data_IF_935258991666
#
_entry.id   IF_935258991666
#
_cell.length_a   1.000
_cell.length_b   1.000
_cell.length_c   1.000
_cell.angle_alpha   90.00
_cell.angle_beta   90.00
_cell.angle_gamma   90.00
#
_symmetry.space_group_name_H-M   'P 1'
#
loop_
_entity.id
_entity.type
_entity.pdbx_description
1 polymer ?
#
# COMPACT_ATOMS: atom_id res chain seq x y z
N UNK A 1 41.29 -20.22 -34.47
CA UNK A 1 40.55 -20.67 -35.62
C UNK A 1 39.14 -20.99 -34.80
N UNK A 2 37.92 -20.71 -35.17
CA UNK A 2 36.51 -21.36 -35.03
C UNK A 2 36.42 -21.95 -33.23
N UNK A 3 35.36 -21.22 -32.52
CA UNK A 3 34.05 -20.52 -33.00
C UNK A 3 33.24 -21.23 -32.32
N UNK A 4 31.98 -21.34 -31.28
CA UNK A 4 30.80 -21.70 -31.21
C UNK A 4 30.09 -21.07 -29.92
N UNK A 5 29.16 -20.47 -30.51
CA UNK A 5 28.03 -20.18 -29.12
C UNK A 5 27.40 -21.12 -28.74
N UNK A 6 26.55 -20.90 -27.41
CA UNK A 6 25.59 -21.88 -27.08
C UNK A 6 24.24 -21.25 -25.79
N UNK A 7 23.87 -20.16 -25.56
CA UNK A 7 23.18 -20.13 -25.12
C UNK A 7 21.73 -21.22 -24.68
N UNK A 8 21.37 -21.99 -23.79
CA UNK A 8 20.55 -22.67 -23.61
C UNK A 8 19.42 -22.10 -22.48
N UNK A 9 18.87 -20.80 -22.28
CA UNK A 9 17.17 -20.59 -22.16
C UNK A 9 16.05 -21.50 -22.30
N UNK A 10 16.08 -22.03 -21.21
CA UNK A 10 14.61 -23.15 -21.16
C UNK A 10 13.34 -21.80 -21.45
N UNK A 11 12.87 -21.30 -22.87
CA UNK A 11 11.22 -20.75 -22.48
C UNK A 11 10.55 -21.77 -22.61
N UNK A 12 9.51 -21.74 -21.52
CA UNK A 12 8.28 -22.69 -21.54
C UNK A 12 6.74 -22.18 -22.34
N UNK A 13 7.07 -22.69 -23.96
CA UNK A 13 6.17 -22.01 -24.42
C UNK A 13 4.46 -22.93 -24.11
N UNK A 14 3.74 -21.78 -23.68
CA UNK A 14 2.22 -22.51 -23.39
C UNK A 14 1.25 -21.60 -23.85
N UNK A 15 1.16 -22.10 -25.36
CA UNK A 15 0.16 -21.59 -26.26
C UNK A 15 -1.69 -22.88 -25.33
N UNK A 16 -2.19 -21.71 -25.19
CA UNK A 16 -3.65 -22.67 -24.85
C UNK A 16 -4.34 -22.89 -26.24
N UNK A 17 -4.62 -23.93 -26.47
CA UNK A 17 -5.54 -24.81 -27.47
C UNK A 17 -6.66 -24.66 -26.49
N UNK A 18 -7.87 -23.94 -26.96
CA UNK A 18 -9.49 -24.23 -26.34
C UNK A 18 -9.98 -25.08 -27.94
N UNK A 19 -10.10 -26.62 -27.16
CA UNK A 19 -11.03 -27.37 -27.80
C UNK A 19 -12.61 -26.96 -28.09
N UNK A 20 -13.27 -26.22 -29.16
CA UNK A 20 -14.70 -25.80 -28.93
C UNK A 20 -15.99 -27.48 -28.76
N UNK A 21 -16.46 -27.43 -27.67
CA UNK A 21 -17.38 -28.31 -27.36
C UNK A 21 -18.85 -28.15 -28.04
N UNK A 22 -19.18 -28.42 -29.17
CA UNK A 22 -20.11 -28.42 -30.01
C UNK A 22 -21.37 -29.42 -29.10
N UNK A 23 -22.65 -29.15 -28.95
CA UNK A 23 -23.84 -29.61 -28.34
C UNK A 23 -23.99 -30.94 -28.56
N UNK A 24 -24.79 -31.84 -27.31
CA UNK A 24 -25.99 -32.35 -27.33
C UNK A 24 -27.02 -32.44 -25.80
N UNK A 25 -28.06 -32.67 -25.87
CA UNK A 25 -28.63 -32.62 -24.66
C UNK A 25 -29.05 -34.06 -24.81
N UNK A 26 -29.62 -33.91 -23.50
CA UNK A 26 -30.53 -35.11 -23.02
C UNK A 26 -29.99 -36.11 -21.98
N UNK A 27 -30.47 -36.17 -20.96
CA UNK A 27 -30.98 -37.53 -20.07
C UNK A 27 -29.83 -37.98 -19.28
N UNK A 28 -29.61 -38.15 -17.91
CA UNK A 28 -29.31 -39.31 -17.08
C UNK A 28 -29.46 -38.73 -15.95
N UNK A 29 -30.14 -38.63 -15.01
CA UNK A 29 -30.57 -38.41 -13.43
C UNK A 29 -29.28 -39.69 -12.85
N UNK A 30 -28.10 -39.08 -12.45
CA UNK A 30 -26.92 -39.79 -11.73
C UNK A 30 -27.43 -39.65 -10.33
N UNK A 31 -27.93 -40.93 -9.36
CA UNK A 31 -28.52 -40.75 -8.48
C UNK A 31 -26.92 -39.99 -7.06
N UNK A 32 -27.31 -39.22 -6.49
CA UNK A 32 -26.24 -39.38 -5.29
C UNK A 32 -25.82 -40.31 -4.74
N UNK A 33 -24.63 -40.43 -4.49
CA UNK A 33 -23.76 -41.65 -3.59
C UNK A 33 -22.40 -40.84 -3.43
N UNK A 34 -22.36 -39.41 -3.15
CA UNK A 34 -21.29 -38.91 -2.26
C UNK A 34 -20.73 -39.66 -1.09
N UNK A 35 -20.31 -40.16 -0.97
CA UNK A 35 -19.57 -41.15 0.27
C UNK A 35 -18.93 -39.86 0.97
N UNK A 36 -18.82 -38.88 1.86
CA UNK A 36 -17.92 -37.82 2.33
C UNK A 36 -17.26 -38.79 3.33
N UNK A 37 -15.90 -38.73 2.81
CA UNK A 37 -14.67 -39.28 3.91
C UNK A 37 -14.75 -38.01 5.05
N UNK A 38 -13.93 -38.23 6.02
CA UNK A 38 -13.80 -37.95 6.92
C UNK A 38 -12.49 -36.82 7.20
N UNK A 39 -13.23 -35.30 5.78
CA UNK A 39 -11.94 -34.92 6.05
C UNK A 39 -12.06 -33.56 5.17
N UNK A 40 -13.05 -33.31 4.12
CA UNK A 40 -13.08 -32.03 3.25
C UNK A 40 -14.22 -31.24 3.66
N UNK A 41 -13.29 -30.60 4.11
CA UNK A 41 -14.50 -29.20 4.61
C UNK A 41 -14.76 -28.75 3.23
N UNK A 42 -16.19 -28.34 2.77
CA UNK A 42 -16.84 -27.41 1.96
C UNK A 42 -16.58 -26.16 2.10
N UNK A 43 -16.01 -25.31 1.60
CA UNK A 43 -15.65 -23.75 2.33
C UNK A 43 -16.73 -23.25 1.76
N UNK A 44 -18.04 -23.47 0.70
CA UNK A 44 -19.59 -23.07 0.46
C UNK A 44 -19.88 -23.40 1.23
N UNK A 45 -20.12 -24.65 1.63
CA UNK A 45 -21.06 -25.16 3.40
C UNK A 45 -20.36 -24.36 4.36
N UNK A 46 -18.88 -23.95 4.97
CA UNK A 46 -18.68 -23.67 5.67
C UNK A 46 -19.03 -21.59 5.61
N UNK A 47 -19.12 -21.05 3.85
CA UNK A 47 -19.12 -19.42 4.05
C UNK A 47 -20.91 -19.58 4.41
N UNK A 48 -21.74 -20.39 4.14
CA UNK A 48 -22.96 -20.75 3.90
C UNK A 48 -23.30 -21.17 5.01
N UNK A 49 -23.15 -21.58 6.54
CA UNK A 49 -23.25 -22.26 7.28
C UNK A 49 -22.56 -21.08 8.24
N UNK A 50 -21.62 -20.41 8.21
CA UNK A 50 -21.32 -18.80 8.65
C UNK A 50 -22.35 -17.55 8.60
N UNK A 51 -22.23 -17.67 6.82
CA UNK A 51 -24.30 -16.65 7.04
C UNK A 51 -25.02 -16.81 7.73
N UNK A 52 -25.80 -18.15 8.36
CA UNK A 52 -26.91 -18.92 8.46
C UNK A 52 -26.77 -18.20 10.10
N UNK A 53 -25.55 -18.76 10.58
CA UNK A 53 -25.01 -18.33 11.98
C UNK A 53 -25.17 -17.09 12.46
N UNK A 54 -24.32 -16.37 11.30
CA UNK A 54 -24.42 -15.09 11.30
C UNK A 54 -26.04 -14.20 10.90
N UNK A 55 -26.57 -14.74 10.64
CA UNK A 55 -28.32 -14.26 10.61
C UNK A 55 -28.82 -14.21 12.01
N UNK A 56 -28.51 -15.14 12.47
CA UNK A 56 -29.17 -15.59 13.73
C UNK A 56 -28.95 -14.84 14.83
N UNK A 57 -27.94 -14.34 15.01
CA UNK A 57 -27.08 -13.78 16.27
C UNK A 57 -27.32 -12.13 15.98
N UNK A 58 -27.24 -11.60 14.45
CA UNK A 58 -28.01 -10.24 14.59
C UNK A 58 -28.73 -9.54 14.55
N UNK A 59 -30.21 -10.55 14.33
CA UNK A 59 -31.22 -10.26 14.75
C UNK A 59 -31.89 -8.72 15.89
N UNK A 60 -30.95 -8.92 17.03
CA UNK A 60 -31.78 -8.57 18.29
C UNK A 60 -31.13 -7.78 19.69
N UNK A 61 -30.09 -6.84 18.61
CA UNK A 61 -29.23 -6.30 19.56
C UNK A 61 -28.93 -5.19 18.42
N UNK A 62 -29.22 -3.74 18.57
CA UNK A 62 -28.48 -2.41 17.37
C UNK A 62 -27.00 -2.60 17.65
N UNK A 63 -26.84 -3.03 16.52
CA UNK A 63 -25.03 -3.37 16.52
C UNK A 63 -24.95 -1.94 15.85
N UNK A 64 -24.90 -1.16 16.34
CA UNK A 64 -23.93 0.25 16.36
C UNK A 64 -22.59 -0.98 16.30
N UNK A 65 -22.34 -1.54 14.79
CA UNK A 65 -20.55 -1.66 15.09
C UNK A 65 -19.94 -0.15 15.14
N UNK A 66 -19.10 0.03 16.43
CA UNK A 66 -18.68 0.91 16.72
C UNK A 66 -17.38 0.99 15.95
N UNK A 67 -17.53 1.59 14.75
CA UNK A 67 -16.59 2.26 14.11
C UNK A 67 -15.54 2.85 14.57
N UNK A 68 -14.52 2.37 15.32
CA UNK A 68 -13.88 3.12 15.96
C UNK A 68 -13.73 4.77 15.63
N UNK A 69 -13.56 5.49 16.57
CA UNK A 69 -13.49 7.06 15.88
C UNK A 69 -12.75 7.05 15.33
N UNK A 70 -12.82 7.87 14.37
CA UNK A 70 -11.90 8.14 13.36
C UNK A 70 -10.90 8.64 14.18
N UNK A 71 -9.62 8.11 14.33
CA UNK A 71 -8.22 8.40 14.66
C UNK A 71 -8.27 9.65 13.93
N UNK A 72 -8.10 10.77 14.90
CA UNK A 72 -7.90 12.71 14.97
C UNK A 72 -6.77 12.39 13.94
N UNK A 73 -5.92 12.76 12.98
CA UNK A 73 -4.66 12.52 12.59
C UNK A 73 -3.48 14.18 13.17
N UNK A 74 -4.79 15.08 13.39
CA UNK A 74 -3.80 16.00 13.93
C UNK A 74 -3.38 15.82 15.48
N UNK A 75 -3.86 15.01 16.16
CA UNK A 75 -3.26 14.49 17.42
C UNK A 75 -2.37 13.78 16.72
N UNK A 76 -2.00 13.01 15.97
CA UNK A 76 -0.34 12.06 15.93
C UNK A 76 0.66 13.09 14.97
N UNK A 77 -0.15 13.60 14.34
CA UNK A 77 1.19 15.12 13.55
C UNK A 77 0.22 16.48 13.77
N UNK A 78 1.04 17.19 14.39
CA UNK A 78 0.68 18.27 14.65
C UNK A 78 0.54 19.39 13.78
N UNK A 79 -1.01 19.85 13.40
CA UNK A 79 -0.96 20.94 12.37
C UNK A 79 -1.50 19.85 11.02
N UNK A 80 -1.78 18.87 11.03
CA UNK A 80 -2.64 17.69 9.85
C UNK A 80 -4.21 18.14 9.72
N UNK A 81 -4.74 17.91 8.91
CA UNK A 81 -6.10 17.78 8.41
C UNK A 81 -6.75 16.66 9.27
N UNK A 82 -7.66 17.23 10.26
CA UNK A 82 -8.23 15.73 10.92
C UNK A 82 -8.84 14.58 10.56
N UNK A 83 -9.44 15.25 8.86
CA UNK A 83 -10.17 14.28 8.38
C UNK A 83 -9.14 12.96 7.30
N UNK A 84 -8.15 12.93 7.68
CA UNK A 84 -6.58 11.61 7.12
C UNK A 84 -7.31 10.54 7.69
N UNK A 85 -6.74 9.44 7.03
CA UNK A 85 -6.83 7.97 7.80
C UNK A 85 -5.34 7.80 8.26
N UNK A 86 -5.49 7.91 9.81
CA UNK A 86 -4.56 6.98 10.44
C UNK A 86 -4.85 5.59 10.53
N UNK A 87 -3.68 4.98 10.06
CA UNK A 87 -3.24 3.44 9.81
C UNK A 87 -1.92 2.94 10.93
N UNK A 88 -1.12 3.78 11.51
CA UNK A 88 -0.38 3.93 12.60
C UNK A 88 -0.42 5.08 13.50
N UNK A 89 -0.09 5.57 14.52
CA UNK A 89 -0.17 6.37 15.43
C UNK A 89 1.66 6.42 16.00
N UNK A 90 1.81 5.19 16.79
CA UNK A 90 3.04 5.42 17.38
C UNK A 90 4.34 5.67 16.86
N UNK A 91 4.39 5.14 14.83
CA UNK A 91 5.17 5.47 13.77
C UNK A 91 4.07 5.54 13.00
N UNK A 92 4.29 7.22 12.84
CA UNK A 92 2.90 7.75 11.86
C UNK A 92 2.56 7.22 10.68
N UNK A 93 1.65 6.82 10.19
CA UNK A 93 1.49 6.33 9.06
C UNK A 93 -0.23 7.06 8.59
N UNK A 94 -0.37 7.75 8.02
CA UNK A 94 -0.84 8.32 7.22
C UNK A 94 -1.61 8.67 6.02
N UNK A 95 -2.79 8.29 5.32
CA UNK A 95 -3.04 8.40 4.19
C UNK A 95 -4.41 9.35 4.05
N UNK A 96 -3.88 9.95 3.06
CA UNK A 96 -5.40 11.43 2.30
C UNK A 96 -6.10 10.33 1.57
N UNK A 97 -7.47 10.59 1.70
CA UNK A 97 -8.55 9.81 1.31
C UNK A 97 -8.84 10.90 0.18
N UNK A 98 -9.23 9.94 -1.12
CA UNK A 98 -9.31 10.96 -2.51
C UNK A 98 -10.13 11.48 -2.68
N UNK A 99 -10.91 11.85 -1.77
CA UNK A 99 -11.56 13.33 -1.72
C UNK A 99 -11.14 14.70 -1.64
N UNK A 100 -9.67 14.07 -1.25
CA UNK A 100 -9.16 15.43 -0.35
C UNK A 100 -7.79 15.49 -1.34
N UNK A 101 -7.72 14.99 -2.77
CA UNK A 101 -6.85 14.78 -3.45
C UNK A 101 -7.06 15.98 -5.03
N UNK A 102 -7.83 16.62 -4.44
CA UNK A 102 -8.46 17.49 -5.64
C UNK A 102 -7.58 18.62 -6.25
N UNK A 103 -6.41 19.17 -5.72
CA UNK A 103 -5.33 19.90 -5.37
C UNK A 103 -4.10 19.66 -6.68
N UNK A 104 -3.68 20.30 -7.48
CA UNK A 104 -2.72 20.13 -8.52
C UNK A 104 -1.71 19.74 -7.80
N UNK A 105 -0.92 20.95 -6.72
CA UNK A 105 -0.29 20.62 -5.85
C UNK A 105 -0.98 20.29 -4.46
N UNK A 106 -0.64 19.36 -3.78
CA UNK A 106 -1.17 19.01 -2.52
C UNK A 106 -0.34 19.73 -1.32
N UNK A 107 -1.28 20.52 -0.36
CA UNK A 107 -0.94 20.91 0.29
C UNK A 107 -0.31 20.40 1.48
N UNK A 108 0.30 20.78 2.49
CA UNK A 108 1.48 19.91 3.56
C UNK A 108 0.24 19.25 4.78
N UNK A 109 -0.83 20.07 5.12
CA UNK A 109 -1.72 19.67 6.14
C UNK A 109 -2.33 18.06 5.72
N UNK A 110 -2.71 18.04 4.33
CA UNK A 110 -3.17 17.22 3.71
C UNK A 110 -2.67 15.81 3.04
N UNK A 111 -0.88 16.50 2.68
CA UNK A 111 0.03 15.17 2.46
C UNK A 111 -0.27 13.85 2.78
N UNK A 112 0.54 12.55 2.39
CA UNK A 112 0.18 11.67 3.45
C UNK A 112 1.37 11.86 4.24
N UNK A 113 1.75 10.68 5.13
CA UNK A 113 2.85 10.71 6.06
C UNK A 113 2.90 9.23 5.81
N UNK A 114 4.19 8.58 5.50
CA UNK A 114 4.90 7.59 5.65
C UNK A 114 6.22 7.37 6.85
N UNK A 115 6.04 7.13 7.79
CA UNK A 115 7.52 6.60 8.62
C UNK A 115 7.81 5.24 8.90
N UNK A 116 9.07 5.02 8.62
CA UNK A 116 9.50 3.58 8.96
C UNK A 116 9.87 3.58 10.54
N UNK A 117 10.24 5.08 10.84
CA UNK A 117 11.40 4.68 12.73
C UNK A 117 10.57 5.96 12.89
N UNK A 118 10.32 6.23 14.64
CA UNK A 118 10.02 7.04 15.05
C UNK A 118 11.58 8.37 15.00
N UNK A 119 10.98 9.50 14.72
CA UNK A 119 11.77 10.52 15.31
C UNK A 119 11.09 11.38 16.21
N UNK A 120 12.09 11.73 17.60
CA UNK A 120 11.68 12.19 18.69
C UNK A 120 11.31 14.05 18.19
N UNK A 121 10.11 14.52 18.56
CA UNK A 121 9.89 15.90 18.03
C UNK A 121 10.18 16.22 16.41
N UNK A 122 9.51 15.32 15.87
CA UNK A 122 9.49 15.38 14.20
C UNK A 122 8.12 15.48 14.10
N UNK A 123 7.14 14.91 14.64
CA UNK A 123 6.04 14.82 14.39
C UNK A 123 4.81 15.72 14.62
N UNK A 124 5.52 16.72 13.53
CA UNK A 124 4.51 18.54 13.10
C UNK A 124 5.03 18.86 12.12
N UNK A 125 4.25 19.62 11.58
CA UNK A 125 4.07 20.80 10.40
C UNK A 125 5.49 21.72 10.29
N UNK A 126 5.77 22.06 11.78
CA UNK A 126 7.19 22.92 12.02
C UNK A 126 8.11 22.44 10.98
N UNK A 127 8.67 23.36 10.76
CA UNK A 127 10.27 23.17 10.23
C UNK A 127 11.42 22.72 11.18
N UNK A 128 12.33 21.83 10.93
CA UNK A 128 13.06 21.10 12.11
C UNK A 128 14.68 21.99 11.63
N UNK A 129 14.91 22.63 13.04
CA UNK A 129 16.22 23.48 12.75
C UNK A 129 17.62 22.75 11.85
N UNK A 130 17.76 23.65 11.31
CA UNK A 130 19.14 23.21 10.75
C UNK A 130 20.62 22.86 11.30
N UNK A 131 20.30 23.67 11.99
CA UNK A 131 21.59 24.18 13.24
C UNK A 131 21.94 23.05 14.05
N UNK A 132 23.19 22.63 13.91
CA UNK A 132 23.95 21.49 14.12
C UNK A 132 23.67 20.18 13.56
N UNK A 133 22.78 20.45 12.50
CA UNK A 133 22.51 19.09 11.62
C UNK A 133 24.28 18.80 10.62
N UNK A 134 25.08 18.16 11.26
CA UNK A 134 25.73 17.72 10.09
C UNK A 134 25.32 16.44 9.05
N UNK A 135 25.95 16.51 8.27
CA UNK A 135 25.07 15.22 6.77
C UNK A 135 26.84 15.29 6.27
N UNK A 136 26.88 13.57 6.24
CA UNK A 136 28.46 12.75 5.83
C UNK A 136 28.09 12.31 4.77
N UNK A 137 28.98 13.12 3.49
CA UNK A 137 29.43 12.61 2.44
C UNK A 137 30.61 11.42 2.62
N UNK A 138 29.91 9.93 2.15
CA UNK A 138 31.17 8.86 2.23
C UNK A 138 30.31 8.08 1.29
N UNK A 139 31.36 6.73 1.17
CA UNK A 139 31.09 6.29 0.32
C UNK A 139 32.42 5.97 -0.89
N UNK A 140 32.03 5.39 -2.60
CA UNK A 140 33.09 5.59 -3.28
C UNK A 140 33.33 7.56 -3.98
N UNK A 141 33.73 8.05 -3.00
CA UNK A 141 34.01 9.22 -3.34
C UNK A 141 35.54 9.95 -2.94
N UNK A 142 36.41 10.79 -3.73
CA UNK A 142 38.08 10.76 -3.92
C UNK A 142 37.60 11.18 -2.67
N UNK A 143 37.21 12.27 -1.53
CA UNK A 143 37.32 12.78 -0.42
C UNK A 143 36.13 12.82 0.39
N UNK A 144 35.38 11.92 0.99
CA UNK A 144 34.84 11.84 2.11
C UNK A 144 34.62 13.41 3.24
N UNK A 145 33.78 13.78 3.27
CA UNK A 145 33.92 15.09 4.24
C UNK A 145 32.60 15.27 4.97
N UNK A 146 32.55 16.11 6.15
CA UNK A 146 31.21 16.17 6.99
C UNK A 146 31.08 18.04 6.78
N UNK A 147 29.58 18.21 6.60
CA UNK A 147 29.49 19.49 5.98
C UNK A 147 27.89 19.55 7.14
N UNK A 148 28.02 21.31 8.15
CA UNK A 148 26.59 21.89 8.66
C UNK A 148 25.47 21.67 7.53
N UNK A 149 24.43 21.50 7.88
CA UNK A 149 22.96 21.79 6.79
C UNK A 149 22.81 23.13 6.65
N UNK A 150 23.61 24.46 7.81
CA UNK A 150 23.03 25.43 7.48
C UNK A 150 24.26 25.84 6.14
N UNK A 151 25.03 25.40 5.27
CA UNK A 151 25.87 25.67 4.48
C UNK A 151 24.81 25.45 2.78
N UNK A 152 23.90 24.40 3.12
CA UNK A 152 23.35 24.55 2.04
C UNK A 152 22.56 25.19 1.61
N UNK A 153 21.56 26.03 2.75
CA UNK A 153 21.14 27.32 2.35
C UNK A 153 21.65 28.46 1.22
N UNK A 154 23.19 28.54 1.53
CA UNK A 154 23.97 29.42 1.28
C UNK A 154 24.44 29.02 -0.26
N UNK A 155 24.14 27.69 -0.74
CA UNK A 155 24.42 27.12 -2.40
C UNK A 155 23.24 27.57 -2.98
N UNK A 156 23.27 27.67 -4.52
CA UNK A 156 22.23 27.46 -5.37
C UNK A 156 21.33 26.42 -5.47
N UNK A 157 19.97 27.07 -4.96
CA UNK A 157 18.41 27.04 -4.82
C UNK A 157 17.67 26.70 -6.13
N UNK A 158 17.61 25.17 -6.44
CA UNK A 158 16.63 24.67 -7.43
C UNK A 158 15.56 24.22 -6.80
N UNK A 159 14.17 24.76 -7.59
CA UNK A 159 13.18 24.48 -7.54
C UNK A 159 12.47 23.26 -8.28
N UNK A 160 11.90 21.67 -7.85
CA UNK A 160 11.39 21.10 -8.78
C UNK A 160 10.21 20.35 -8.30
N UNK A 161 9.41 20.00 -9.18
CA UNK A 161 7.90 19.73 -8.40
C UNK A 161 7.82 18.07 -9.11
N UNK A 162 7.73 17.32 -8.26
CA UNK A 162 7.76 15.83 -8.12
C UNK A 162 6.51 15.28 -7.50
N UNK A 163 5.86 13.96 -7.85
CA UNK A 163 4.88 13.33 -7.48
C UNK A 163 5.39 12.21 -6.47
N UNK A 164 5.29 12.74 -5.16
CA UNK A 164 6.31 11.69 -3.83
C UNK A 164 4.43 10.64 -3.82
N UNK A 165 4.99 9.17 -4.32
CA UNK A 165 4.19 8.01 -4.00
C UNK A 165 4.87 6.74 -2.84
N UNK A 166 3.99 6.77 -2.28
CA UNK A 166 4.26 5.17 -1.40
C UNK A 166 4.63 4.33 -2.57
N UNK A 167 5.92 3.35 -2.09
CA UNK A 167 6.02 2.02 -2.98
C UNK A 167 4.77 1.39 -3.28
N UNK A 168 3.64 1.05 -2.44
CA UNK A 168 2.73 0.61 -2.40
C UNK A 168 1.45 1.39 -3.23
N UNK A 169 1.82 2.25 -3.76
CA UNK A 169 0.55 3.28 -4.49
C UNK A 169 1.47 4.05 -6.19
N UNK A 170 2.61 3.24 -6.87
CA UNK A 170 3.35 4.03 -7.01
C UNK A 170 3.31 3.58 -8.44
N UNK A 171 2.45 2.79 -8.94
CA UNK A 171 1.65 2.18 -10.12
C UNK A 171 0.51 3.03 -10.83
N UNK A 172 0.55 3.44 -9.43
CA UNK A 172 -1.24 4.82 -9.88
C UNK A 172 -0.84 6.49 -10.22
N UNK A 173 0.85 6.67 -9.96
CA UNK A 173 1.09 8.33 -10.32
C UNK A 173 1.46 7.77 -12.22
N UNK A 174 0.54 8.42 -12.78
CA UNK A 174 0.87 9.30 -13.75
C UNK A 174 2.21 10.19 -14.30
N UNK A 175 2.94 10.41 -15.05
CA UNK A 175 3.77 11.87 -15.16
C UNK A 175 2.79 12.71 -15.28
N UNK A 176 3.34 13.57 -14.63
CA UNK A 176 2.82 15.14 -14.97
C UNK A 176 3.94 15.74 -16.18
N UNK A 177 2.62 15.84 -17.02
CA UNK A 177 3.48 16.75 -18.76
C UNK A 177 2.81 18.09 -18.41
#
# INVERSE_FOLDING_TARGET
MRGRCGVGLAQHDTRFEVPALAGRRFLGQVAMTKRFGPGEYDRREFMVSAATLGTGVLGLSGRDVLAEAPSDSSRVVTGKNAQLVVHKSEIPVIETPSALLDSQITPLDVLFVRNNQPLKNAATLKPFPLKGWNIALTGLVDKPRRFDAEMLAGMDQVEQRWCCSAAATADRCLPVR
#
